data_IF_378039277405
#
_entry.id   IF_378039277405
#
_cell.length_a   1.000
_cell.length_b   1.000
_cell.length_c   1.000
_cell.angle_alpha   90.00
_cell.angle_beta   90.00
_cell.angle_gamma   90.00
#
_symmetry.space_group_name_H-M   'P 1'
#
loop_
_entity.id
_entity.type
_entity.pdbx_description
1 polymer ?
2 water ?
#
# COMPACT_ATOMS: atom_id res chain seq x y z
N UNK A 8 -17.29 9.71 -1.12
CA UNK A 8 -16.55 8.55 -0.56
C UNK A 8 -15.68 7.85 -1.62
N UNK A 9 -14.83 8.61 -2.33
CA UNK A 9 -14.12 8.00 -3.48
C UNK A 9 -13.08 7.01 -3.02
N UNK A 10 -12.75 6.04 -3.87
CA UNK A 10 -11.71 5.08 -3.53
C UNK A 10 -10.36 5.79 -3.29
N UNK A 11 -10.03 6.71 -4.20
CA UNK A 11 -8.80 7.54 -4.06
C UNK A 11 -9.20 8.99 -4.39
N UNK A 12 -8.96 9.91 -3.46
CA UNK A 12 -9.39 11.29 -3.61
C UNK A 12 -8.50 12.09 -4.58
N UNK A 13 -8.91 13.33 -4.86
CA UNK A 13 -8.05 14.30 -5.52
C UNK A 13 -6.93 14.68 -4.55
N UNK A 14 -5.93 15.41 -5.03
CA UNK A 14 -4.90 15.93 -4.13
C UNK A 14 -5.50 17.06 -3.25
N UNK A 15 -5.46 16.88 -1.93
CA UNK A 15 -6.08 17.77 -0.93
C UNK A 15 -5.02 18.43 -0.02
N UNK A 16 -5.36 19.59 0.54
CA UNK A 16 -4.57 20.21 1.58
C UNK A 16 -4.55 19.29 2.80
N UNK A 17 -3.39 19.23 3.45
CA UNK A 17 -3.26 18.50 4.70
C UNK A 17 -4.33 18.84 5.75
N UNK A 18 -4.77 20.10 5.75
CA UNK A 18 -5.75 20.62 6.72
C UNK A 18 -7.11 19.92 6.69
N UNK A 19 -7.39 19.16 5.62
CA UNK A 19 -8.63 18.37 5.57
C UNK A 19 -8.67 17.35 6.72
N UNK A 20 -7.50 16.99 7.26
CA UNK A 20 -7.42 16.04 8.35
C UNK A 20 -8.11 16.54 9.63
N UNK A 21 -8.12 17.84 9.87
CA UNK A 21 -8.77 18.40 11.06
C UNK A 21 -10.21 17.94 11.21
N UNK A 22 -10.88 17.72 10.07
CA UNK A 22 -12.30 17.33 10.04
C UNK A 22 -12.53 15.91 10.61
N UNK A 23 -11.47 15.13 10.69
CA UNK A 23 -11.59 13.72 11.01
C UNK A 23 -11.43 13.49 12.51
N UNK A 24 -11.21 14.58 13.23
CA UNK A 24 -11.01 14.55 14.67
C UNK A 24 -11.93 15.49 15.42
N UNK A 25 -12.25 15.10 16.65
CA UNK A 25 -13.08 15.89 17.55
C UNK A 25 -12.36 17.20 17.84
N UNK A 26 -13.13 18.21 18.24
CA UNK A 26 -12.59 19.51 18.56
C UNK A 26 -11.61 19.38 19.73
N UNK A 27 -11.93 18.47 20.64
CA UNK A 27 -11.13 18.24 21.84
C UNK A 27 -9.92 17.34 21.62
N UNK A 28 -9.76 16.75 20.44
CA UNK A 28 -8.63 15.83 20.26
C UNK A 28 -7.35 16.58 20.01
N UNK A 29 -6.87 17.15 21.11
CA UNK A 29 -5.83 18.11 21.07
C UNK A 29 -4.54 17.51 20.56
N UNK A 30 -4.25 16.27 20.94
CA UNK A 30 -3.01 15.65 20.48
C UNK A 30 -2.98 15.39 18.96
N UNK A 31 -4.09 14.89 18.41
CA UNK A 31 -4.17 14.70 16.95
C UNK A 31 -4.05 16.05 16.20
N UNK A 32 -4.53 17.12 16.81
CA UNK A 32 -4.41 18.43 16.16
C UNK A 32 -2.95 18.85 16.10
N UNK A 33 -2.22 18.55 17.16
CA UNK A 33 -0.80 18.90 17.27
C UNK A 33 0.02 18.10 16.28
N UNK A 34 -0.33 16.83 16.10
CA UNK A 34 0.33 15.99 15.09
C UNK A 34 0.05 16.50 13.66
N UNK A 35 -1.21 16.87 13.39
CA UNK A 35 -1.55 17.42 12.07
C UNK A 35 -0.73 18.69 11.84
N UNK A 36 -0.64 19.53 12.87
CA UNK A 36 0.10 20.77 12.73
C UNK A 36 1.58 20.49 12.42
N UNK A 37 2.18 19.53 13.12
CA UNK A 37 3.59 19.18 12.91
C UNK A 37 3.80 18.57 11.52
N UNK A 38 2.81 17.82 11.03
CA UNK A 38 2.88 17.22 9.72
C UNK A 38 3.00 18.26 8.62
N UNK A 39 2.38 19.43 8.83
CA UNK A 39 2.52 20.54 7.87
C UNK A 39 3.96 21.02 7.71
N UNK A 40 4.80 20.73 8.68
CA UNK A 40 6.21 21.11 8.61
C UNK A 40 7.00 20.24 7.63
N UNK A 41 6.43 19.08 7.27
CA UNK A 41 7.11 18.04 6.52
C UNK A 41 6.45 17.67 5.19
N UNK A 42 5.14 17.90 5.10
CA UNK A 42 4.35 17.53 3.93
C UNK A 42 3.43 18.64 3.49
N UNK A 43 3.02 18.60 2.22
CA UNK A 43 2.22 19.65 1.61
C UNK A 43 0.78 19.27 1.27
N UNK A 44 0.59 18.03 0.79
CA UNK A 44 -0.74 17.54 0.35
C UNK A 44 -0.97 16.11 0.81
N UNK A 45 -2.23 15.69 0.68
CA UNK A 45 -2.66 14.33 1.07
C UNK A 45 -3.68 13.87 0.03
N UNK A 46 -3.70 12.58 -0.24
CA UNK A 46 -4.76 11.99 -1.05
C UNK A 46 -5.33 10.92 -0.14
N UNK A 47 -6.63 11.02 0.15
CA UNK A 47 -7.32 10.10 1.06
C UNK A 47 -7.74 8.85 0.29
N UNK A 48 -7.72 7.70 0.95
CA UNK A 48 -8.34 6.49 0.35
C UNK A 48 -9.59 6.16 1.12
N UNK A 49 -10.53 5.54 0.44
CA UNK A 49 -11.75 5.13 1.16
C UNK A 49 -11.37 4.24 2.37
N UNK A 50 -11.95 4.51 3.57
CA UNK A 50 -11.56 3.70 4.74
C UNK A 50 -12.33 2.35 4.77
N UNK A 51 -11.91 1.41 3.94
CA UNK A 51 -12.65 0.16 3.74
C UNK A 51 -11.92 -1.12 4.17
N UNK A 52 -10.77 -0.98 4.85
CA UNK A 52 -9.96 -2.17 5.21
C UNK A 52 -8.92 -2.56 4.15
N UNK A 53 -8.90 -1.86 2.99
CA UNK A 53 -7.93 -2.08 1.88
C UNK A 53 -6.93 -0.92 1.68
N UNK A 54 -6.89 -0.03 2.67
CA UNK A 54 -6.28 1.28 2.46
C UNK A 54 -4.77 1.20 2.15
N UNK A 55 -4.03 0.41 2.92
CA UNK A 55 -2.58 0.28 2.61
C UNK A 55 -2.34 -0.19 1.18
N UNK A 56 -2.97 -1.29 0.78
CA UNK A 56 -2.78 -1.77 -0.61
C UNK A 56 -3.15 -0.75 -1.64
N UNK A 57 -4.32 -0.15 -1.45
CA UNK A 57 -4.79 0.85 -2.43
C UNK A 57 -3.92 2.10 -2.51
N UNK A 58 -3.50 2.60 -1.34
CA UNK A 58 -2.69 3.80 -1.25
C UNK A 58 -1.31 3.49 -1.83
N UNK A 59 -0.73 2.36 -1.45
CA UNK A 59 0.60 1.97 -1.97
C UNK A 59 0.52 1.86 -3.51
N UNK A 60 -0.52 1.18 -4.01
CA UNK A 60 -0.64 0.88 -5.41
C UNK A 60 -0.70 2.18 -6.22
N UNK A 61 -1.58 3.09 -5.78
CA UNK A 61 -1.68 4.37 -6.50
C UNK A 61 -0.41 5.21 -6.41
N UNK A 62 0.11 5.38 -5.18
CA UNK A 62 1.30 6.21 -4.96
C UNK A 62 2.51 5.68 -5.74
N UNK A 63 2.70 4.37 -5.74
CA UNK A 63 3.87 3.82 -6.42
C UNK A 63 3.76 3.96 -7.93
N UNK A 64 2.62 3.59 -8.49
CA UNK A 64 2.41 3.71 -9.94
C UNK A 64 2.53 5.18 -10.37
N UNK A 65 1.99 6.09 -9.58
CA UNK A 65 2.12 7.53 -9.86
C UNK A 65 3.59 7.94 -9.89
N UNK A 66 4.38 7.45 -8.92
CA UNK A 66 5.84 7.77 -8.86
C UNK A 66 6.63 7.27 -10.08
N UNK A 67 6.18 6.14 -10.64
CA UNK A 67 6.86 5.51 -11.80
C UNK A 67 6.68 6.29 -13.09
N UNK A 68 5.67 7.17 -13.12
CA UNK A 68 5.55 8.10 -14.24
C UNK A 68 6.81 8.95 -14.43
N UNK A 69 7.58 9.09 -13.34
CA UNK A 69 8.77 9.96 -13.34
C UNK A 69 10.10 9.21 -13.31
N UNK A 70 10.05 7.87 -13.40
CA UNK A 70 11.28 7.06 -13.34
C UNK A 70 11.17 5.86 -14.27
N UNK A 71 11.50 6.10 -15.55
CA UNK A 71 11.45 5.06 -16.59
C UNK A 71 12.21 3.77 -16.21
N UNK A 72 13.41 3.92 -15.65
CA UNK A 72 14.21 2.76 -15.18
C UNK A 72 13.45 1.97 -14.10
N UNK A 73 12.97 2.67 -13.08
CA UNK A 73 12.28 1.99 -12.00
C UNK A 73 10.98 1.37 -12.55
N UNK A 74 10.36 2.03 -13.52
CA UNK A 74 9.13 1.51 -14.13
C UNK A 74 9.42 0.16 -14.77
N UNK A 75 10.50 0.08 -15.55
CA UNK A 75 10.87 -1.17 -16.21
C UNK A 75 11.21 -2.26 -15.19
N UNK A 76 11.88 -1.88 -14.09
CA UNK A 76 12.23 -2.86 -13.05
C UNK A 76 10.94 -3.45 -12.44
N UNK A 77 10.06 -2.53 -12.11
CA UNK A 77 8.80 -2.87 -11.46
C UNK A 77 7.95 -3.77 -12.36
N UNK A 78 7.89 -3.44 -13.65
CA UNK A 78 7.16 -4.22 -14.63
C UNK A 78 7.70 -5.65 -14.72
N UNK A 79 9.03 -5.76 -14.77
CA UNK A 79 9.72 -7.07 -14.83
C UNK A 79 9.43 -7.95 -13.61
N UNK A 80 9.53 -7.36 -12.42
CA UNK A 80 9.25 -8.05 -11.17
C UNK A 80 7.79 -8.48 -11.14
N UNK A 81 6.91 -7.58 -11.57
CA UNK A 81 5.46 -7.82 -11.59
C UNK A 81 5.02 -8.90 -12.60
N UNK A 82 5.60 -8.85 -13.79
CA UNK A 82 5.38 -9.86 -14.81
C UNK A 82 5.73 -11.23 -14.26
N UNK A 83 6.93 -11.37 -13.70
CA UNK A 83 7.44 -12.64 -13.14
C UNK A 83 6.64 -13.16 -11.95
N UNK A 84 6.10 -12.22 -11.15
CA UNK A 84 5.37 -12.53 -9.92
C UNK A 84 4.25 -13.58 -10.11
N UNK A 85 3.55 -13.57 -11.24
CA UNK A 85 2.47 -14.55 -11.44
C UNK A 85 2.97 -15.99 -11.44
N UNK A 86 3.92 -16.28 -12.33
CA UNK A 86 4.55 -17.62 -12.42
C UNK A 86 5.11 -18.02 -11.04
N UNK A 87 5.69 -17.04 -10.36
CA UNK A 87 6.21 -17.19 -9.01
C UNK A 87 5.15 -17.74 -8.04
N UNK A 88 4.02 -17.08 -7.95
CA UNK A 88 2.93 -17.48 -7.07
C UNK A 88 2.33 -18.83 -7.48
N UNK A 89 2.15 -19.02 -8.80
CA UNK A 89 1.67 -20.33 -9.32
C UNK A 89 2.65 -21.47 -8.91
N UNK A 90 3.95 -21.22 -9.02
CA UNK A 90 4.93 -22.26 -8.71
C UNK A 90 4.84 -22.65 -7.22
N UNK A 91 4.36 -21.71 -6.40
CA UNK A 91 4.27 -21.85 -4.95
C UNK A 91 2.90 -22.40 -4.49
N UNK A 92 1.96 -22.58 -5.41
CA UNK A 92 0.69 -23.20 -5.08
C UNK A 92 -0.55 -22.33 -5.21
N UNK A 93 -0.40 -21.08 -5.67
CA UNK A 93 -1.58 -20.23 -5.92
C UNK A 93 -2.17 -20.64 -7.30
N UNK A 94 -3.43 -21.05 -7.33
CA UNK A 94 -4.06 -21.47 -8.60
C UNK A 94 -4.04 -20.40 -9.70
N UNK A 95 -3.45 -20.74 -10.84
CA UNK A 95 -3.32 -19.82 -11.99
C UNK A 95 -4.65 -19.27 -12.53
N UNK A 96 -5.61 -20.17 -12.77
CA UNK A 96 -6.94 -19.76 -13.29
C UNK A 96 -7.59 -18.75 -12.34
N UNK A 97 -7.29 -18.88 -11.06
CA UNK A 97 -7.92 -18.08 -10.03
C UNK A 97 -7.30 -16.69 -10.02
N UNK A 98 -5.99 -16.63 -10.22
CA UNK A 98 -5.26 -15.39 -10.03
C UNK A 98 -4.90 -14.59 -11.29
N UNK A 99 -4.97 -15.26 -12.45
CA UNK A 99 -4.71 -14.67 -13.78
C UNK A 99 -5.48 -13.37 -14.03
N UNK A 100 -6.77 -13.33 -13.72
CA UNK A 100 -7.53 -12.11 -13.96
C UNK A 100 -6.98 -10.93 -13.14
N UNK A 101 -6.67 -11.18 -11.87
CA UNK A 101 -6.13 -10.12 -11.00
C UNK A 101 -4.78 -9.65 -11.51
N UNK A 102 -3.94 -10.59 -11.93
CA UNK A 102 -2.62 -10.25 -12.44
C UNK A 102 -2.72 -9.44 -13.73
N UNK A 103 -3.68 -9.82 -14.59
CA UNK A 103 -3.86 -9.12 -15.84
C UNK A 103 -4.20 -7.65 -15.58
N UNK A 104 -5.05 -7.38 -14.59
CA UNK A 104 -5.38 -5.97 -14.23
C UNK A 104 -4.15 -5.21 -13.75
N UNK A 105 -3.38 -5.85 -12.87
CA UNK A 105 -2.15 -5.26 -12.34
C UNK A 105 -1.21 -4.89 -13.50
N UNK A 106 -1.00 -5.84 -14.42
CA UNK A 106 -0.13 -5.55 -15.57
C UNK A 106 -0.69 -4.44 -16.48
N UNK A 107 -2.02 -4.38 -16.63
CA UNK A 107 -2.67 -3.30 -17.41
C UNK A 107 -2.47 -1.94 -16.79
N UNK A 108 -2.50 -1.88 -15.46
CA UNK A 108 -2.20 -0.61 -14.78
C UNK A 108 -0.76 -0.18 -15.01
N UNK A 109 0.16 -1.13 -14.91
CA UNK A 109 1.55 -0.87 -15.21
C UNK A 109 1.68 -0.36 -16.66
N UNK A 110 0.99 -1.00 -17.60
CA UNK A 110 1.01 -0.58 -19.02
C UNK A 110 0.55 0.86 -19.17
N UNK A 111 -0.52 1.21 -18.45
CA UNK A 111 -1.02 2.59 -18.39
C UNK A 111 0.08 3.59 -17.98
N UNK A 112 0.88 3.24 -16.96
CA UNK A 112 2.03 4.07 -16.55
C UNK A 112 3.15 4.10 -17.60
N UNK A 113 3.37 2.97 -18.26
CA UNK A 113 4.36 2.88 -19.33
C UNK A 113 3.98 3.78 -20.54
N UNK A 114 2.69 3.87 -20.81
CA UNK A 114 2.15 4.73 -21.87
C UNK A 114 2.12 6.22 -21.50
N UNK A 115 2.68 6.55 -20.33
CA UNK A 115 2.79 7.93 -19.81
C UNK A 115 1.43 8.60 -19.63
N UNK A 116 0.52 7.85 -19.02
CA UNK A 116 -0.78 8.36 -18.61
C UNK A 116 -0.61 9.58 -17.70
N UNK A 117 -1.55 10.53 -17.78
CA UNK A 117 -1.60 11.62 -16.81
C UNK A 117 -1.99 11.05 -15.44
N UNK A 118 -1.70 11.79 -14.37
CA UNK A 118 -2.16 11.35 -13.05
C UNK A 118 -3.69 11.29 -13.04
N UNK A 119 -4.35 12.22 -13.74
CA UNK A 119 -5.84 12.23 -13.76
C UNK A 119 -6.44 10.94 -14.32
N UNK A 120 -5.84 10.43 -15.38
CA UNK A 120 -6.33 9.18 -15.99
C UNK A 120 -6.00 7.93 -15.14
N UNK A 121 -4.84 7.95 -14.51
CA UNK A 121 -4.48 6.91 -13.53
C UNK A 121 -5.48 6.93 -12.38
N UNK A 122 -5.82 8.14 -11.91
CA UNK A 122 -6.77 8.27 -10.80
C UNK A 122 -8.12 7.68 -11.16
N UNK A 123 -8.56 7.97 -12.38
CA UNK A 123 -9.84 7.43 -12.85
C UNK A 123 -9.89 5.87 -12.83
N UNK A 124 -8.79 5.24 -13.27
CA UNK A 124 -8.66 3.79 -13.14
C UNK A 124 -8.79 3.33 -11.69
N UNK A 125 -8.14 4.03 -10.76
CA UNK A 125 -8.19 3.63 -9.34
C UNK A 125 -9.55 3.88 -8.68
N UNK A 126 -10.37 4.69 -9.36
CA UNK A 126 -11.73 4.93 -8.88
C UNK A 126 -12.79 4.07 -9.51
N UNK A 127 -12.34 3.14 -10.37
CA UNK A 127 -13.24 2.11 -10.88
C UNK A 127 -13.13 0.91 -9.91
N UNK A 128 -14.24 0.58 -9.25
CA UNK A 128 -14.21 -0.43 -8.16
C UNK A 128 -13.57 -1.76 -8.59
N UNK A 129 -14.02 -2.32 -9.71
CA UNK A 129 -13.44 -3.59 -10.20
C UNK A 129 -11.94 -3.53 -10.48
N UNK A 130 -11.53 -2.48 -11.18
CA UNK A 130 -10.11 -2.29 -11.53
C UNK A 130 -9.29 -2.16 -10.23
N UNK A 131 -9.74 -1.25 -9.36
CA UNK A 131 -9.03 -0.93 -8.14
C UNK A 131 -8.96 -2.15 -7.20
N UNK A 132 -10.08 -2.86 -7.02
CA UNK A 132 -10.12 -4.06 -6.15
C UNK A 132 -9.30 -5.23 -6.73
N UNK A 133 -9.25 -5.36 -8.06
CA UNK A 133 -8.40 -6.40 -8.66
C UNK A 133 -6.94 -6.14 -8.32
N UNK A 134 -6.52 -4.87 -8.37
CA UNK A 134 -5.16 -4.51 -7.94
C UNK A 134 -4.97 -4.88 -6.46
N UNK A 135 -5.92 -4.52 -5.63
CA UNK A 135 -5.78 -4.84 -4.21
C UNK A 135 -5.66 -6.36 -4.00
N UNK A 136 -6.57 -7.14 -4.63
CA UNK A 136 -6.52 -8.61 -4.50
C UNK A 136 -5.13 -9.13 -4.88
N UNK A 137 -4.61 -8.64 -6.00
CA UNK A 137 -3.29 -9.09 -6.40
C UNK A 137 -2.18 -8.76 -5.39
N UNK A 138 -2.19 -7.51 -4.92
CA UNK A 138 -1.23 -7.09 -3.90
C UNK A 138 -1.34 -7.97 -2.65
N UNK A 139 -2.56 -8.31 -2.23
CA UNK A 139 -2.72 -9.20 -1.06
C UNK A 139 -2.10 -10.58 -1.33
N UNK A 140 -2.24 -11.06 -2.55
CA UNK A 140 -1.68 -12.40 -2.93
C UNK A 140 -0.17 -12.36 -2.93
N UNK A 141 0.36 -11.26 -3.45
CA UNK A 141 1.83 -11.10 -3.50
C UNK A 141 2.36 -11.10 -2.06
N UNK A 142 1.66 -10.39 -1.19
CA UNK A 142 2.06 -10.29 0.20
C UNK A 142 1.97 -11.66 0.92
N UNK A 143 0.86 -12.36 0.72
CA UNK A 143 0.73 -13.72 1.26
C UNK A 143 1.83 -14.67 0.73
N UNK A 144 2.13 -14.60 -0.56
CA UNK A 144 3.17 -15.46 -1.17
C UNK A 144 4.53 -15.20 -0.51
N UNK A 145 4.87 -13.93 -0.27
CA UNK A 145 6.17 -13.63 0.28
C UNK A 145 6.25 -14.11 1.74
N UNK A 146 5.20 -13.84 2.51
CA UNK A 146 5.16 -14.26 3.92
C UNK A 146 5.36 -15.78 4.02
N UNK A 147 4.64 -16.51 3.18
CA UNK A 147 4.70 -17.98 3.19
C UNK A 147 6.09 -18.48 2.81
N UNK A 148 6.67 -17.86 1.78
CA UNK A 148 8.01 -18.18 1.29
C UNK A 148 9.10 -17.92 2.32
N UNK A 149 8.93 -16.88 3.12
CA UNK A 149 9.87 -16.56 4.21
C UNK A 149 9.23 -16.84 5.57
N UNK A 150 8.46 -17.92 5.67
CA UNK A 150 7.68 -18.18 6.89
C UNK A 150 8.54 -18.32 8.16
N UNK A 151 9.75 -18.86 8.04
CA UNK A 151 10.61 -19.07 9.21
C UNK A 151 10.98 -17.71 9.79
N UNK A 152 11.21 -16.75 8.91
CA UNK A 152 11.49 -15.40 9.37
C UNK A 152 10.27 -14.76 10.04
N UNK A 153 9.10 -14.92 9.43
CA UNK A 153 7.95 -14.14 9.91
C UNK A 153 7.20 -14.77 11.07
N UNK A 154 7.51 -16.05 11.36
CA UNK A 154 6.85 -16.78 12.45
C UNK A 154 6.72 -15.96 13.73
N UNK A 155 7.78 -15.24 14.12
CA UNK A 155 7.79 -14.54 15.42
C UNK A 155 6.81 -13.37 15.46
N UNK A 156 6.44 -12.85 14.31
CA UNK A 156 5.50 -11.73 14.28
C UNK A 156 4.09 -12.20 14.60
N UNK A 157 3.86 -13.52 14.49
CA UNK A 157 2.48 -14.03 14.56
C UNK A 157 2.15 -14.49 15.96
N UNK A 158 1.30 -13.72 16.64
CA UNK A 158 0.83 -14.04 17.99
C UNK A 158 -0.27 -15.07 17.95
N UNK A 159 -0.30 -15.98 18.92
CA UNK A 159 -1.52 -16.73 19.21
C UNK A 159 -1.67 -18.19 18.85
N UNK A 160 -0.78 -18.74 18.03
CA UNK A 160 -0.84 -20.16 17.64
C UNK A 160 -1.03 -20.51 16.17
N UNK A 161 -1.52 -19.56 15.37
CA UNK A 161 -1.71 -19.82 13.95
C UNK A 161 -0.36 -19.98 13.25
N UNK A 162 -0.32 -20.83 12.22
CA UNK A 162 0.80 -20.88 11.29
C UNK A 162 0.86 -19.59 10.47
N UNK A 163 2.00 -19.28 9.86
CA UNK A 163 2.04 -18.16 8.87
C UNK A 163 0.99 -18.32 7.76
N UNK A 164 0.80 -19.55 7.28
CA UNK A 164 -0.21 -19.79 6.24
C UNK A 164 -1.61 -19.48 6.72
N UNK A 165 -1.95 -19.92 7.94
CA UNK A 165 -3.25 -19.62 8.54
C UNK A 165 -3.44 -18.12 8.71
N UNK A 166 -2.41 -17.43 9.20
CA UNK A 166 -2.41 -15.97 9.29
C UNK A 166 -2.69 -15.36 7.92
N UNK A 167 -1.99 -15.83 6.90
CA UNK A 167 -2.18 -15.30 5.55
C UNK A 167 -3.63 -15.46 5.08
N UNK A 168 -4.14 -16.68 5.28
CA UNK A 168 -5.48 -17.02 4.85
C UNK A 168 -6.56 -16.18 5.51
N UNK A 169 -6.34 -15.84 6.78
CA UNK A 169 -7.34 -15.08 7.56
C UNK A 169 -7.14 -13.56 7.61
N UNK A 170 -5.88 -13.10 7.48
CA UNK A 170 -5.55 -11.71 7.79
C UNK A 170 -4.92 -10.92 6.60
N UNK A 171 -4.51 -11.60 5.54
CA UNK A 171 -3.80 -10.94 4.42
C UNK A 171 -4.57 -11.11 3.12
N UNK A 172 -4.85 -12.38 2.74
CA UNK A 172 -5.62 -12.63 1.49
C UNK A 172 -7.07 -12.02 1.42
N UNK A 173 -7.85 -12.09 2.50
CA UNK A 173 -9.24 -11.58 2.42
C UNK A 173 -9.30 -10.07 2.19
N UNK A 174 -10.25 -9.63 1.37
CA UNK A 174 -10.51 -8.22 1.29
C UNK A 174 -10.95 -7.67 2.68
N UNK A 175 -10.70 -6.39 2.89
CA UNK A 175 -11.14 -5.59 4.07
C UNK A 175 -10.39 -5.84 5.37
N UNK A 176 -9.36 -6.68 5.31
CA UNK A 176 -8.56 -6.92 6.51
C UNK A 176 -7.36 -5.95 6.43
N UNK A 177 -7.45 -4.87 7.20
CA UNK A 177 -6.46 -3.75 7.11
C UNK A 177 -5.04 -4.23 7.50
N UNK A 178 -4.06 -3.57 6.90
CA UNK A 178 -2.66 -3.95 6.99
C UNK A 178 -1.97 -3.37 8.23
N UNK A 179 -0.98 -4.11 8.74
CA UNK A 179 -0.05 -3.58 9.74
C UNK A 179 1.37 -3.79 9.23
N UNK A 180 2.35 -3.65 10.13
CA UNK A 180 3.78 -3.82 9.74
C UNK A 180 4.09 -5.14 9.03
N UNK A 181 3.36 -6.19 9.36
CA UNK A 181 3.66 -7.52 8.78
C UNK A 181 3.41 -7.47 7.27
N UNK A 182 2.26 -6.90 6.88
CA UNK A 182 1.91 -6.73 5.46
C UNK A 182 2.93 -5.87 4.75
N UNK A 183 3.29 -4.76 5.38
CA UNK A 183 4.12 -3.76 4.72
C UNK A 183 5.52 -4.29 4.47
N UNK A 184 6.16 -4.90 5.48
CA UNK A 184 7.49 -5.52 5.33
C UNK A 184 7.45 -6.50 4.16
N UNK A 185 6.46 -7.38 4.17
CA UNK A 185 6.35 -8.44 3.15
C UNK A 185 6.12 -7.85 1.72
N UNK A 186 5.21 -6.89 1.58
CA UNK A 186 4.95 -6.34 0.24
C UNK A 186 6.18 -5.58 -0.28
N UNK A 187 6.83 -4.83 0.61
CA UNK A 187 8.06 -4.08 0.21
C UNK A 187 9.12 -5.03 -0.28
N UNK A 188 9.24 -6.19 0.38
CA UNK A 188 10.27 -7.16 -0.04
C UNK A 188 9.83 -7.87 -1.30
N UNK A 189 8.54 -8.21 -1.37
CA UNK A 189 7.95 -8.86 -2.55
C UNK A 189 8.27 -8.11 -3.85
N UNK A 190 8.06 -6.79 -3.83
CA UNK A 190 8.19 -5.97 -5.05
C UNK A 190 9.51 -5.18 -5.09
N UNK A 191 10.36 -5.38 -4.08
CA UNK A 191 11.62 -4.66 -3.91
C UNK A 191 11.40 -3.15 -4.05
N UNK A 192 10.45 -2.64 -3.27
CA UNK A 192 10.14 -1.20 -3.23
C UNK A 192 10.38 -0.67 -1.83
N UNK A 193 10.41 0.65 -1.71
CA UNK A 193 10.70 1.30 -0.45
C UNK A 193 9.52 2.22 -0.10
N UNK A 194 8.97 2.02 1.10
CA UNK A 194 7.74 2.70 1.56
C UNK A 194 8.02 3.44 2.88
N UNK A 195 7.71 4.73 2.95
CA UNK A 195 7.79 5.43 4.24
C UNK A 195 6.38 5.55 4.79
N UNK A 196 6.18 5.24 6.06
CA UNK A 196 4.89 5.42 6.72
C UNK A 196 5.06 6.35 7.93
N UNK A 197 4.25 7.41 7.95
CA UNK A 197 4.14 8.29 9.09
C UNK A 197 3.06 7.77 9.97
N UNK A 198 3.44 7.44 11.19
CA UNK A 198 2.47 6.90 12.10
C UNK A 198 1.96 8.01 12.91
N UNK A 199 0.66 8.22 12.78
CA UNK A 199 -0.01 9.21 13.57
C UNK A 199 -1.03 8.41 14.36
N UNK A 200 -0.61 8.06 15.58
CA UNK A 200 -1.18 6.99 16.36
C UNK A 200 -0.71 7.16 17.81
N UNK A 202 2.18 9.08 18.28
CA UNK A 202 3.44 9.09 19.05
C UNK A 202 3.43 10.03 20.25
N UNK A 203 4.63 10.42 20.69
CA UNK A 203 4.83 11.20 21.91
C UNK A 203 4.05 12.51 22.04
N UNK A 204 4.22 13.45 21.10
CA UNK A 204 3.55 14.76 21.18
C UNK A 204 2.84 15.14 19.89
N UNK A 205 3.38 16.13 19.19
CA UNK A 205 2.96 16.39 17.79
C UNK A 205 3.75 15.48 16.87
N UNK A 206 4.60 14.65 17.46
CA UNK A 206 5.45 13.80 16.69
C UNK A 206 4.58 12.71 16.07
N UNK A 207 4.62 12.62 14.75
CA UNK A 207 4.28 11.38 14.08
C UNK A 207 5.64 10.79 13.85
N UNK A 208 5.73 9.46 13.86
CA UNK A 208 7.00 8.75 13.86
C UNK A 208 7.21 8.05 12.50
N UNK A 209 8.12 8.57 11.67
CA UNK A 209 8.36 7.87 10.40
C UNK A 209 8.99 6.47 10.59
N UNK A 210 8.47 5.50 9.83
CA UNK A 210 9.07 4.16 9.71
C UNK A 210 9.31 3.99 8.20
N UNK A 211 10.50 3.55 7.82
CA UNK A 211 10.77 3.22 6.42
C UNK A 211 10.93 1.70 6.23
N UNK A 212 10.25 1.15 5.21
CA UNK A 212 10.30 -0.30 4.93
C UNK A 212 10.88 -0.50 3.53
N UNK A 213 12.00 -1.27 3.38
CA UNK A 213 12.87 -1.81 4.44
C UNK A 213 13.76 -0.71 5.06
N UNK A 214 14.16 -0.89 6.31
CA UNK A 214 15.09 0.04 6.98
C UNK A 214 16.26 0.28 6.07
N UNK A 215 16.73 1.53 6.03
CA UNK A 215 17.95 1.88 5.30
C UNK A 215 17.71 2.28 3.85
N UNK A 216 16.47 2.13 3.37
CA UNK A 216 16.18 2.41 1.96
C UNK A 216 15.81 3.87 1.74
N UNK A 217 15.69 4.25 0.46
CA UNK A 217 15.30 5.60 0.08
C UNK A 217 13.89 5.59 -0.52
N UNK A 218 12.87 5.98 0.27
CA UNK A 218 11.46 5.81 -0.13
C UNK A 218 10.97 6.79 -1.21
N UNK A 219 10.09 6.33 -2.10
CA UNK A 219 9.41 7.23 -3.07
C UNK A 219 7.92 7.32 -2.83
N UNK A 220 7.44 6.51 -1.89
CA UNK A 220 6.03 6.47 -1.48
C UNK A 220 6.05 6.89 -0.01
N UNK A 221 5.20 7.87 0.33
CA UNK A 221 4.99 8.31 1.72
C UNK A 221 3.52 8.12 2.06
N UNK A 222 3.24 7.33 3.11
CA UNK A 222 1.86 7.10 3.55
C UNK A 222 1.66 7.60 4.96
N UNK A 223 0.41 7.88 5.29
CA UNK A 223 0.03 8.32 6.62
C UNK A 223 -0.84 7.22 7.18
N UNK A 224 -0.43 6.63 8.31
CA UNK A 224 -1.29 5.72 9.07
C UNK A 224 -2.02 6.41 10.21
N UNK A 225 -3.33 6.14 10.31
CA UNK A 225 -4.09 6.44 11.51
C UNK A 225 -4.99 5.22 11.73
N UNK A 226 -5.47 4.98 12.97
CA UNK A 226 -6.32 3.82 13.15
C UNK A 226 -7.40 3.81 12.06
N UNK A 227 -7.42 2.72 11.29
CA UNK A 227 -8.40 2.49 10.21
C UNK A 227 -8.19 3.28 8.91
N UNK A 228 -7.01 3.86 8.72
CA UNK A 228 -6.73 4.63 7.51
C UNK A 228 -5.27 4.48 7.08
N UNK A 229 -5.05 4.33 5.76
CA UNK A 229 -3.74 4.70 5.16
C UNK A 229 -4.03 5.71 4.06
N UNK A 230 -3.45 6.92 4.15
CA UNK A 230 -3.59 7.90 3.08
C UNK A 230 -2.22 8.16 2.45
N UNK A 231 -2.20 8.82 1.31
CA UNK A 231 -0.95 9.08 0.58
C UNK A 231 -0.52 10.49 0.94
N UNK A 232 0.76 10.68 1.31
CA UNK A 232 1.30 12.01 1.60
C UNK A 232 2.24 12.48 0.47
N UNK A 233 2.27 13.78 0.24
CA UNK A 233 3.21 14.38 -0.70
C UNK A 233 4.02 15.46 0.00
N UNK A 234 5.31 15.54 -0.28
CA UNK A 234 6.16 16.56 0.35
C UNK A 234 5.77 17.96 -0.16
#
# INVERSE_FOLDING_TARGET
GSEIAVQNPLVSERLELSVLYKEYAEDDNIYQQKIKDLHKKYSYIRKTRPDGNCFYRAFGFSHLEALLDDSKELQRFKAVSAKSKEDLVSQGFTEFTIEDFHNTFMDLIEQVEKQTSVADLLASFNDQSTSDYLVVYLRLLTSGYLQRESKFFEHFIEGGRTVKEFCQQEVEPMCKESDHIHIIALAQALSVSIQVEYMDRGEGGTTNPHIFPEGSEPKVYLLYRPGHYDILYK
#
